data_IF_238056671473
#
_entry.id   IF_238056671473
#
_cell.length_a   1.000
_cell.length_b   1.000
_cell.length_c   1.000
_cell.angle_alpha   90.00
_cell.angle_beta   90.00
_cell.angle_gamma   90.00
#
_symmetry.space_group_name_H-M   'P 1'
#
loop_
_entity.id
_entity.type
_entity.pdbx_description
1 polymer ?
#
# COMPACT_ATOMS: atom_id res chain seq x y z
N UNK A 1 15.94 -10.96 -11.67
CA UNK A 1 15.59 -11.43 -13.38
C UNK A 1 14.37 -10.61 -13.64
N UNK A 2 13.76 -10.02 -13.85
CA UNK A 2 12.49 -9.28 -14.46
C UNK A 2 11.72 -11.04 -15.26
N UNK A 3 10.06 -11.12 -14.62
CA UNK A 3 9.73 -12.20 -15.36
C UNK A 3 9.14 -11.74 -17.20
N UNK A 4 9.26 -13.27 -17.95
CA UNK A 4 8.68 -12.72 -19.33
C UNK A 4 7.44 -13.34 -19.15
N UNK A 5 6.36 -12.61 -19.57
CA UNK A 5 4.77 -12.62 -20.05
C UNK A 5 4.80 -13.09 -21.51
N UNK A 6 4.97 -14.47 -21.79
CA UNK A 6 5.00 -14.72 -23.46
C UNK A 6 3.67 -15.19 -23.24
N UNK A 7 2.79 -15.64 -22.76
CA UNK A 7 1.01 -16.61 -22.93
C UNK A 7 -0.03 -15.54 -22.31
N UNK A 8 -0.99 -16.70 -21.88
CA UNK A 8 -1.70 -15.85 -21.49
C UNK A 8 -1.73 -16.30 -19.68
N UNK A 9 -1.94 -15.56 -18.97
CA UNK A 9 -1.18 -15.70 -17.62
C UNK A 9 -2.62 -16.40 -16.98
N UNK A 10 -2.73 -17.35 -16.00
CA UNK A 10 -2.75 -18.24 -15.22
C UNK A 10 -2.76 -18.25 -13.43
N UNK A 11 -3.56 -18.46 -12.81
CA UNK A 11 -3.17 -19.31 -11.68
C UNK A 11 -3.21 -20.68 -11.23
N UNK A 12 -2.37 -21.34 -11.39
CA UNK A 12 -2.88 -22.97 -11.22
C UNK A 12 -3.22 -22.99 -9.51
N UNK A 13 -2.09 -22.53 -8.76
CA UNK A 13 -2.68 -22.70 -7.25
C UNK A 13 -2.10 -21.32 -6.52
N UNK A 14 -2.12 -21.57 -5.25
CA UNK A 14 -2.12 -20.76 -4.22
C UNK A 14 -1.00 -20.23 -3.94
N UNK A 15 -0.60 -18.38 -4.32
CA UNK A 15 0.50 -18.24 -4.44
C UNK A 15 1.53 -17.88 -2.94
N UNK A 16 0.66 -16.85 -2.22
CA UNK A 16 0.93 -16.81 -0.65
C UNK A 16 0.49 -16.91 0.45
N UNK A 17 -0.81 -17.83 0.64
CA UNK A 17 -1.67 -18.07 1.26
C UNK A 17 -0.89 -19.13 2.54
N UNK A 18 -0.07 -20.07 2.16
CA UNK A 18 1.08 -20.63 3.10
C UNK A 18 1.51 -19.45 4.06
N UNK A 19 2.35 -18.48 3.74
CA UNK A 19 3.27 -17.61 3.89
C UNK A 19 2.05 -16.81 4.72
N UNK A 20 0.83 -16.55 4.79
CA UNK A 20 -0.22 -15.92 5.38
C UNK A 20 -0.49 -17.03 6.77
N UNK A 21 -1.03 -18.13 6.36
CA UNK A 21 -1.21 -18.97 7.46
C UNK A 21 0.13 -18.99 8.88
N UNK A 22 0.71 -19.65 8.11
CA UNK A 22 2.68 -19.73 8.79
C UNK A 22 2.63 -18.32 9.86
N UNK A 23 2.85 -17.30 9.41
CA UNK A 23 2.79 -15.64 9.65
C UNK A 23 1.50 -15.36 11.04
N UNK A 24 0.22 -16.14 10.79
CA UNK A 24 -1.29 -15.40 11.52
C UNK A 24 -0.74 -16.74 12.60
N UNK A 25 -0.32 -18.04 12.19
CA UNK A 25 -0.16 -19.05 13.22
C UNK A 25 0.73 -18.35 14.58
N UNK A 26 1.27 -17.71 14.30
CA UNK A 26 2.58 -17.01 15.52
C UNK A 26 1.69 -15.99 15.66
N UNK A 27 0.49 -15.39 16.16
CA UNK A 27 0.10 -14.19 16.59
C UNK A 27 -1.54 -14.38 16.75
N UNK A 28 -2.19 -13.30 17.47
CA UNK A 28 -3.59 -13.60 17.80
C UNK A 28 -3.92 -12.17 17.10
N UNK A 29 -2.78 -11.43 16.63
CA UNK A 29 -3.36 -10.22 16.38
C UNK A 29 -3.63 -10.37 14.32
N UNK A 30 -4.45 -9.31 13.66
CA UNK A 30 -4.51 -9.76 12.24
C UNK A 30 -3.18 -9.56 11.47
N UNK A 31 -2.96 -10.33 10.92
CA UNK A 31 -1.88 -10.29 9.48
C UNK A 31 -2.66 -10.00 8.34
N UNK A 32 -2.05 -8.88 7.54
CA UNK A 32 -2.29 -8.89 6.50
C UNK A 32 -1.43 -9.92 5.30
N UNK A 33 -2.70 -10.38 4.78
CA UNK A 33 -1.98 -11.17 3.26
C UNK A 33 -1.74 -9.63 2.09
N UNK A 34 -0.28 -10.58 1.56
CA UNK A 34 0.38 -9.41 1.12
C UNK A 34 0.60 -9.67 -0.23
N UNK A 35 0.10 -8.70 -1.43
CA UNK A 35 0.33 -9.12 -3.13
C UNK A 35 0.65 -7.40 -3.41
N UNK A 36 1.26 -8.06 -4.40
CA UNK A 36 2.37 -7.01 -5.64
C UNK A 36 0.98 -7.07 -6.62
N UNK A 37 0.49 -6.03 -6.73
CA UNK A 37 -0.94 -5.51 -8.13
C UNK A 37 -0.56 -5.08 -9.33
N UNK A 38 -1.39 -5.68 -9.60
CA UNK A 38 -1.18 -6.13 -11.14
C UNK A 38 -1.06 -5.20 -12.12
N UNK A 39 -0.74 -4.01 -12.10
CA UNK A 39 0.09 -2.76 -12.31
C UNK A 39 1.17 -2.93 -12.47
N UNK A 40 1.82 -3.35 -11.52
CA UNK A 40 2.81 -3.55 -10.71
C UNK A 40 3.74 -4.45 -11.62
N UNK A 41 3.33 -5.87 -11.31
CA UNK A 41 3.51 -7.01 -11.83
C UNK A 41 4.13 -6.66 -13.63
N UNK A 42 2.74 -5.97 -14.26
CA UNK A 42 3.17 -5.87 -15.35
C UNK A 42 4.27 -4.90 -15.82
N UNK A 43 4.51 -3.82 -15.11
CA UNK A 43 5.68 -2.52 -15.13
C UNK A 43 6.40 -3.64 -15.18
N UNK A 44 6.81 -4.09 -14.33
CA UNK A 44 7.91 -4.89 -13.51
C UNK A 44 8.59 -6.41 -14.59
N UNK A 45 7.50 -6.70 -15.40
CA UNK A 45 7.85 -7.64 -16.65
C UNK A 45 8.09 -7.27 -17.90
N UNK A 46 8.87 -8.13 -18.55
CA UNK A 46 8.26 -7.98 -20.00
C UNK A 46 7.26 -8.82 -20.56
N UNK A 47 6.10 -8.11 -20.67
CA UNK A 47 4.87 -8.11 -21.43
C UNK A 47 4.68 -9.19 -23.16
N UNK A 48 4.52 -9.54 -23.28
CA UNK A 48 3.86 -9.66 -24.72
C UNK A 48 3.07 -8.86 -25.59
N UNK A 49 3.55 -8.78 -26.84
CA UNK A 49 3.32 -7.28 -27.95
C UNK A 49 2.26 -7.92 -28.59
N UNK A 50 1.82 -9.01 -28.17
CA UNK A 50 0.57 -9.34 -29.79
C UNK A 50 -1.00 -8.89 -29.08
N UNK A 51 -0.80 -8.40 -27.68
CA UNK A 51 -2.34 -8.18 -27.63
C UNK A 51 -1.86 -6.78 -26.69
N UNK A 52 -2.75 -5.39 -26.23
CA UNK A 52 -2.63 -4.53 -25.71
C UNK A 52 -1.98 -4.94 -23.69
N UNK A 53 -1.71 -4.28 -23.57
CA UNK A 53 -0.91 -4.27 -22.13
C UNK A 53 -2.07 -3.93 -20.95
N UNK A 54 -2.86 -2.92 -21.51
CA UNK A 54 -4.67 -3.50 -20.43
C UNK A 54 -5.20 -4.92 -19.93
N UNK A 55 -5.12 -5.74 -21.64
CA UNK A 55 -5.11 -6.71 -21.34
C UNK A 55 -4.46 -8.01 -21.04
N UNK A 56 -3.05 -7.76 -20.44
CA UNK A 56 -2.27 -8.47 -20.05
C UNK A 56 -2.50 -8.00 -18.33
N UNK A 57 -2.93 -6.82 -17.97
CA UNK A 57 -3.01 -5.92 -16.10
C UNK A 57 -4.14 -6.63 -16.18
N UNK A 58 -5.26 -6.94 -16.94
CA UNK A 58 -6.68 -7.49 -16.50
C UNK A 58 -6.67 -9.02 -16.51
N UNK A 59 -5.62 -9.83 -16.96
CA UNK A 59 -5.56 -11.17 -16.92
C UNK A 59 -4.52 -11.43 -15.77
N UNK A 60 -3.42 -10.34 -15.10
CA UNK A 60 -3.01 -10.30 -13.75
C UNK A 60 -3.53 -10.12 -12.81
N UNK A 61 -4.56 -9.75 -13.23
CA UNK A 61 -5.53 -8.83 -11.83
C UNK A 61 -6.69 -10.36 -11.63
N UNK A 62 -6.80 -10.64 -12.43
CA UNK A 62 -8.19 -11.94 -12.44
C UNK A 62 -7.35 -13.05 -11.60
N UNK A 63 -5.94 -13.34 -11.56
CA UNK A 63 -4.69 -14.18 -10.79
C UNK A 63 -4.83 -14.02 -9.83
N UNK A 64 -4.78 -12.71 -9.32
CA UNK A 64 -4.68 -11.88 -8.04
C UNK A 64 -6.26 -11.89 -7.46
N UNK A 65 -7.24 -11.90 -8.16
CA UNK A 65 -8.81 -11.92 -7.39
C UNK A 65 -8.76 -12.98 -6.72
N UNK A 66 -7.98 -14.32 -7.48
CA UNK A 66 -8.51 -15.67 -7.32
C UNK A 66 -7.54 -15.82 -5.91
N UNK A 67 -6.40 -15.26 -5.78
CA UNK A 67 -5.70 -14.95 -4.54
C UNK A 67 -5.82 -14.51 -3.28
N UNK A 68 -6.78 -13.09 -3.63
CA UNK A 68 -7.59 -12.59 -2.41
C UNK A 68 -8.44 -13.51 -2.31
N UNK A 69 -9.52 -14.15 -2.81
CA UNK A 69 -10.49 -14.81 -2.65
C UNK A 69 -10.14 -16.20 -1.45
N UNK A 70 -8.56 -16.42 -2.19
CA UNK A 70 -7.92 -17.89 -1.33
C UNK A 70 -7.82 -17.62 0.22
N UNK A 71 -6.87 -16.02 -0.13
CA UNK A 71 -6.60 -15.26 1.52
C UNK A 71 -7.87 -15.35 2.38
N UNK A 72 -8.77 -14.68 1.77
CA UNK A 72 -10.06 -14.63 2.81
C UNK A 72 -10.27 -15.91 3.06
N UNK A 73 -10.68 -17.08 2.38
CA UNK A 73 -10.55 -18.33 3.22
C UNK A 73 -9.56 -18.82 3.92
N UNK A 74 -8.82 -18.44 3.91
CA UNK A 74 -7.78 -18.96 5.30
C UNK A 74 -7.65 -18.06 6.25
N UNK A 75 -8.17 -16.71 6.18
CA UNK A 75 -9.04 -16.43 7.48
C UNK A 75 -8.11 -14.59 7.07
N UNK A 76 -7.62 -13.72 6.32
CA UNK A 76 -6.89 -12.68 6.53
C UNK A 76 -8.49 -11.80 6.42
N UNK A 77 -7.99 -10.69 6.89
CA UNK A 77 -9.18 -9.48 7.19
C UNK A 77 -8.43 -8.51 6.68
N UNK A 78 -7.47 -8.33 6.38
CA UNK A 78 -6.70 -6.95 5.43
C UNK A 78 -5.80 -7.77 4.83
N UNK A 79 -5.89 -7.59 3.24
CA UNK A 79 -4.98 -7.61 2.32
C UNK A 79 -4.15 -6.23 1.38
N UNK A 80 -3.47 -6.14 1.44
CA UNK A 80 -2.73 -5.24 0.99
C UNK A 80 -2.12 -5.50 -0.63
N UNK A 81 -2.51 -4.53 -1.51
CA UNK A 81 -2.41 -4.95 -2.89
C UNK A 81 -1.69 -3.82 -2.98
N UNK A 82 0.36 -4.43 -3.73
CA UNK A 82 1.23 -2.79 -3.70
C UNK A 82 1.09 -2.21 -5.06
N UNK A 83 1.03 -0.39 -5.51
CA UNK A 83 0.99 -0.47 -6.70
C UNK A 83 2.27 0.28 -7.02
N UNK A 84 3.23 0.15 -6.51
CA UNK A 84 4.66 1.20 -6.40
C UNK A 84 4.64 1.28 -8.03
N UNK A 85 4.67 0.82 -9.19
CA UNK A 85 4.81 0.75 -10.19
C UNK A 85 4.17 1.75 -10.86
N UNK A 86 2.96 2.13 -10.54
CA UNK A 86 1.40 2.59 -11.01
C UNK A 86 2.34 4.03 -11.38
N UNK A 87 2.64 5.22 -10.90
CA UNK A 87 3.54 6.47 -11.28
C UNK A 87 4.45 5.57 -12.20
N UNK A 88 5.23 5.00 -12.29
CA UNK A 88 6.46 4.55 -13.00
C UNK A 88 5.70 4.27 -13.97
N UNK A 89 5.23 3.66 -14.48
CA UNK A 89 4.06 3.58 -15.85
C UNK A 89 3.66 4.63 -16.20
N UNK A 90 3.34 5.82 -16.16
CA UNK A 90 2.81 7.24 -16.56
C UNK A 90 3.66 6.97 -18.06
N UNK A 91 2.35 7.43 -18.85
CA UNK A 91 3.40 7.51 -20.39
C UNK A 91 4.19 9.24 -20.31
N UNK A 92 4.98 9.71 -20.83
CA UNK A 92 5.71 10.66 -21.33
C UNK A 92 4.76 11.62 -21.59
N UNK A 93 3.58 10.99 -22.56
CA UNK A 93 3.00 11.69 -23.33
C UNK A 93 1.68 11.91 -22.83
N UNK A 94 1.82 13.57 -22.47
CA UNK A 94 0.71 14.06 -21.48
C UNK A 94 -1.29 13.59 -21.69
N UNK A 95 -1.50 13.56 -23.10
CA UNK A 95 -2.29 12.56 -23.60
C UNK A 95 -2.91 11.38 -23.69
N UNK A 96 -1.91 10.81 -23.19
CA UNK A 96 -2.11 9.47 -23.31
C UNK A 96 -2.50 8.95 -21.92
N UNK A 97 -1.74 9.69 -20.67
CA UNK A 97 -1.96 9.73 -18.97
C UNK A 97 -3.48 9.21 -18.79
N UNK A 98 -4.27 10.09 -19.09
CA UNK A 98 -5.70 9.89 -18.79
C UNK A 98 -6.14 8.47 -18.94
N UNK A 99 -5.93 7.96 -20.08
CA UNK A 99 -6.13 6.61 -20.72
C UNK A 99 -5.79 5.54 -19.75
N UNK A 100 -4.07 5.65 -19.85
CA UNK A 100 -3.29 4.67 -19.01
C UNK A 100 -3.86 4.88 -17.27
N UNK A 101 -4.03 6.02 -16.99
CA UNK A 101 -4.86 5.86 -15.34
C UNK A 101 -6.60 5.32 -15.30
N UNK A 102 -6.89 5.41 -16.29
CA UNK A 102 -8.37 4.64 -16.63
C UNK A 102 -7.99 2.68 -15.87
N UNK A 103 -7.13 2.46 -16.80
CA UNK A 103 -7.09 0.85 -17.01
C UNK A 103 -6.56 0.67 -15.97
N UNK A 104 -5.35 1.81 -15.48
CA UNK A 104 -4.77 1.30 -14.39
C UNK A 104 -5.53 0.88 -12.83
N UNK A 105 -6.92 2.21 -12.67
CA UNK A 105 -7.48 1.85 -11.92
C UNK A 105 -8.89 0.47 -12.27
N UNK A 106 -8.92 0.16 -13.54
CA UNK A 106 -9.87 -0.52 -13.44
C UNK A 106 -9.14 -2.13 -13.21
N UNK A 107 -7.76 -2.02 -14.00
CA UNK A 107 -7.26 -3.34 -13.64
C UNK A 107 -6.83 -3.54 -11.50
N UNK A 108 -6.33 -2.41 -11.21
CA UNK A 108 -6.65 -2.90 -9.43
C UNK A 108 -7.88 -3.40 -9.15
N UNK A 109 -9.07 -2.67 -9.11
CA UNK A 109 -10.35 -2.98 -9.21
C UNK A 109 -10.78 -4.26 -9.15
N UNK A 110 -10.48 -4.22 -10.36
CA UNK A 110 -11.02 -6.22 -10.69
C UNK A 110 -9.87 -6.99 -9.80
N UNK A 111 -9.21 -6.81 -9.36
CA UNK A 111 -8.21 -7.48 -8.67
C UNK A 111 -8.64 -7.61 -7.25
N UNK A 112 -9.52 -6.41 -6.38
CA UNK A 112 -9.56 -5.95 -5.31
C UNK A 112 -11.36 -6.39 -4.89
N UNK A 113 -11.84 -6.04 -6.21
CA UNK A 113 -13.70 -5.38 -6.26
C UNK A 113 -14.41 -7.06 -5.85
N UNK A 114 -13.59 -8.25 -5.71
CA UNK A 114 -14.60 -9.31 -5.41
C UNK A 114 -14.01 -9.98 -3.64
N UNK A 115 -13.28 -8.63 -2.70
CA UNK A 115 -13.25 -9.39 -1.64
C UNK A 115 -14.49 -8.99 -1.00
N UNK A 116 -14.47 -9.50 0.27
CA UNK A 116 -15.75 -9.27 1.57
C UNK A 116 -15.82 -7.87 1.89
N UNK A 117 -17.41 -7.37 1.84
CA UNK A 117 -17.26 -5.86 2.70
C UNK A 117 -16.27 -5.96 3.95
N UNK A 118 -16.36 -7.13 4.45
CA UNK A 118 -15.62 -7.47 6.01
C UNK A 118 -13.85 -7.51 5.89
N UNK A 119 -13.59 -7.81 5.18
CA UNK A 119 -11.98 -7.54 4.29
C UNK A 119 -11.58 -5.99 4.16
N UNK A 120 -10.64 -5.66 4.92
CA UNK A 120 -9.79 -3.98 4.50
C UNK A 120 -8.81 -4.36 3.08
N UNK A 121 -8.92 -3.85 2.19
CA UNK A 121 -7.83 -3.26 1.11
C UNK A 121 -7.47 -2.21 1.79
N UNK A 122 -5.90 -2.45 1.55
CA UNK A 122 -5.05 -1.95 1.60
C UNK A 122 -4.16 -1.83 0.17
N UNK A 123 -3.53 -0.67 0.19
CA UNK A 123 -2.55 -0.38 -0.94
C UNK A 123 -1.02 0.26 -0.45
N UNK A 124 -0.27 -0.27 -1.10
CA UNK A 124 1.06 0.79 -0.82
C UNK A 124 1.74 1.48 -1.94
N UNK A 125 2.00 2.75 -1.63
CA UNK A 125 2.59 3.33 -3.02
C UNK A 125 3.88 4.23 -2.26
N UNK A 126 5.13 3.59 -3.14
CA UNK A 126 6.64 4.29 -3.13
C UNK A 126 6.39 5.71 -3.73
N UNK A 127 7.13 6.76 -2.84
CA UNK A 127 7.09 8.13 -3.36
C UNK A 127 6.09 9.38 -3.19
N UNK A 128 6.90 10.25 -2.99
CA UNK A 128 5.87 11.23 -2.50
C UNK A 128 5.15 12.27 -2.86
N UNK A 129 5.38 12.31 -4.46
CA UNK A 129 4.71 13.71 -5.74
C UNK A 129 3.13 12.99 -5.86
N UNK A 130 1.84 12.93 -5.55
CA UNK A 130 1.52 12.56 -5.43
C UNK A 130 0.15 13.76 -6.57
N UNK A 131 0.72 14.78 -6.70
CA UNK A 131 -0.33 15.61 -7.35
C UNK A 131 -0.81 15.15 -8.10
N UNK A 132 -0.07 15.03 -9.11
CA UNK A 132 -1.08 14.30 -10.62
C UNK A 132 -1.79 13.10 -10.67
N UNK A 133 -1.72 12.50 -9.86
CA UNK A 133 -1.94 10.83 -9.90
C UNK A 133 -3.08 10.57 -8.61
N UNK A 134 -3.28 11.58 -7.54
CA UNK A 134 -3.60 11.51 -6.41
C UNK A 134 -5.31 11.34 -6.90
N UNK A 135 -6.30 11.67 -7.86
CA UNK A 135 -7.36 11.48 -8.26
C UNK A 135 -7.62 10.24 -9.03
N UNK A 136 -6.70 9.22 -9.56
CA UNK A 136 -6.51 8.08 -9.89
C UNK A 136 -6.59 7.40 -8.68
N UNK A 137 -5.51 7.85 -7.73
CA UNK A 137 -5.08 6.84 -6.33
C UNK A 137 -7.10 6.68 -5.66
N UNK A 138 -7.27 7.67 -5.63
CA UNK A 138 -8.59 8.06 -4.58
C UNK A 138 -9.52 6.99 -5.88
N UNK A 139 -9.46 6.59 -6.73
CA UNK A 139 -9.98 5.82 -7.45
C UNK A 139 -9.94 4.30 -7.47
N UNK A 140 -8.52 3.94 -6.84
CA UNK A 140 -8.37 2.44 -6.99
C UNK A 140 -9.93 1.95 -5.81
N UNK A 141 -10.39 3.05 -4.96
CA UNK A 141 -11.05 2.53 -3.59
C UNK A 141 -10.31 1.31 -2.62
N UNK A 142 -9.35 1.62 -2.47
CA UNK A 142 -8.33 0.80 -1.61
C UNK A 142 -8.98 2.00 -0.24
N UNK A 143 -9.52 1.18 1.13
CA UNK A 143 -9.70 1.62 2.35
C UNK A 143 -8.60 2.43 3.02
N UNK A 144 -7.39 1.90 2.84
CA UNK A 144 -6.26 2.29 3.22
C UNK A 144 -4.93 2.60 2.07
N UNK A 145 -4.52 3.34 2.29
CA UNK A 145 -3.27 3.80 1.44
C UNK A 145 -2.30 4.14 2.38
N UNK A 146 -0.88 3.41 2.24
CA UNK A 146 0.50 3.81 2.67
C UNK A 146 1.35 4.30 1.56
N UNK A 147 2.11 5.06 2.16
CA UNK A 147 3.02 6.01 1.48
C UNK A 147 4.08 6.44 2.25
N UNK A 148 5.50 6.58 1.16
CA UNK A 148 6.57 6.87 1.74
C UNK A 148 6.48 8.56 2.04
N UNK A 149 6.82 8.78 3.74
CA UNK A 149 7.10 10.06 4.37
C UNK A 149 7.82 10.24 5.35
N UNK A 150 8.84 9.35 5.49
CA UNK A 150 10.08 9.14 6.67
C UNK A 150 10.78 10.57 6.63
N UNK A 151 11.38 10.84 4.97
CA UNK A 151 11.66 11.95 4.75
C UNK A 151 10.87 13.13 4.04
N UNK A 152 9.66 13.41 4.05
CA UNK A 152 9.07 14.41 3.53
C UNK A 152 8.46 15.18 4.98
N UNK A 153 8.64 16.65 4.72
CA UNK A 153 7.97 17.21 6.39
C UNK A 153 6.03 17.02 6.38
N UNK A 154 5.69 17.86 6.09
CA UNK A 154 3.67 17.73 6.25
C UNK A 154 3.30 17.89 4.82
N UNK A 155 4.03 18.10 3.47
CA UNK A 155 4.22 18.78 2.45
C UNK A 155 2.86 17.50 1.83
N UNK A 156 2.97 15.97 1.86
CA UNK A 156 2.31 14.94 1.05
C UNK A 156 0.99 14.68 2.12
N UNK A 157 1.25 15.25 3.28
CA UNK A 157 0.07 15.26 4.07
C UNK A 157 -1.20 16.25 3.87
N UNK A 158 -0.20 17.83 4.05
CA UNK A 158 -1.15 18.87 3.07
C UNK A 158 -1.76 18.77 1.61
N UNK A 159 -1.11 17.77 1.11
CA UNK A 159 -1.56 18.06 -0.53
C UNK A 159 -3.01 16.84 -0.54
N UNK A 160 -2.68 15.86 0.77
CA UNK A 160 -4.21 14.83 0.68
C UNK A 160 -5.43 15.85 1.54
N UNK A 161 -5.16 16.56 2.15
CA UNK A 161 -5.83 17.44 3.19
C UNK A 161 -6.74 18.59 2.28
N UNK A 162 -5.43 18.93 1.28
CA UNK A 162 -6.51 20.08 0.15
C UNK A 162 -6.83 19.42 -0.68
N UNK A 163 -6.56 18.18 -1.33
CA UNK A 163 -7.48 17.13 -2.11
C UNK A 163 -8.61 17.43 -1.16
N UNK A 164 -8.62 16.46 -0.22
CA UNK A 164 -9.72 16.10 0.88
C UNK A 164 -9.90 14.59 0.97
N UNK A 165 -8.94 14.42 0.67
CA UNK A 165 -8.65 13.20 0.73
C UNK A 165 -9.07 12.00 1.98
N UNK A 166 -10.54 11.53 1.81
CA UNK A 166 -11.24 10.77 3.17
C UNK A 166 -11.20 9.52 3.78
N UNK A 167 -10.43 8.68 2.59
CA UNK A 167 -10.12 7.30 3.21
C UNK A 167 -8.50 7.37 4.35
N UNK A 168 -8.61 6.26 4.81
CA UNK A 168 -7.50 5.90 5.71
C UNK A 168 -5.99 5.94 4.54
N UNK A 169 -4.82 6.72 5.90
CA UNK A 169 -3.96 7.13 5.61
C UNK A 169 -2.46 6.21 6.64
N UNK A 170 -1.72 5.84 6.28
CA UNK A 170 -0.30 5.43 6.68
C UNK A 170 1.12 6.14 6.48
N UNK A 171 0.97 7.34 6.75
CA UNK A 171 2.60 8.31 5.74
C UNK A 171 3.29 7.12 7.02
N UNK A 172 4.56 7.01 6.24
CA UNK A 172 5.85 6.06 6.98
C UNK A 172 6.37 7.37 7.28
N UNK A 173 6.44 6.61 9.01
CA UNK A 173 7.55 7.12 10.24
C UNK A 173 9.18 6.89 10.67
N UNK A 174 9.51 6.07 9.46
CA UNK A 174 10.96 5.08 9.59
C UNK A 174 11.38 5.17 8.20
N UNK A 175 11.96 5.99 7.73
CA UNK A 175 13.04 5.89 6.76
C UNK A 175 13.79 4.17 6.58
N UNK A 176 13.50 3.44 5.87
CA UNK A 176 14.03 2.25 5.65
C UNK A 176 15.76 1.94 4.88
N UNK A 177 16.01 2.99 4.52
CA UNK A 177 16.91 3.30 3.37
C UNK A 177 18.14 4.13 4.32
N UNK A 178 17.38 4.70 5.46
CA UNK A 178 18.33 5.16 6.72
C UNK A 178 19.17 3.97 7.51
N UNK A 179 20.61 3.94 7.99
CA UNK A 179 20.73 3.55 8.94
C UNK A 179 20.34 3.83 10.42
N UNK A 180 19.60 4.65 10.43
CA UNK A 180 19.12 5.65 11.27
C UNK A 180 18.34 4.46 12.31
N UNK A 181 18.71 3.95 13.05
CA UNK A 181 16.73 4.22 13.87
C UNK A 181 16.51 4.66 14.56
N UNK A 182 15.14 4.87 14.37
CA UNK A 182 14.33 6.00 15.18
C UNK A 182 14.20 5.89 16.44
N UNK A 183 14.03 6.71 17.73
CA UNK A 183 13.70 6.76 18.80
C UNK A 183 11.77 7.10 18.71
N UNK A 184 11.52 6.61 19.66
CA UNK A 184 9.97 6.98 20.16
C UNK A 184 9.21 8.23 19.82
N UNK A 185 10.94 9.74 20.78
CA UNK A 185 10.64 10.91 20.63
C UNK A 185 10.27 11.25 18.83
N UNK A 186 11.09 10.71 18.16
CA UNK A 186 10.98 11.23 16.70
C UNK A 186 10.03 10.78 15.67
N UNK A 187 9.18 9.45 16.34
CA UNK A 187 8.08 9.13 15.75
C UNK A 187 7.24 9.62 16.38
N UNK A 188 6.90 9.88 17.60
CA UNK A 188 5.83 10.85 18.05
C UNK A 188 5.89 11.78 17.60
N UNK A 189 6.74 12.96 17.86
CA UNK A 189 6.38 14.10 17.10
C UNK A 189 6.21 14.13 15.47
N UNK A 190 6.32 13.11 14.50
CA UNK A 190 5.98 12.74 13.51
C UNK A 190 4.36 12.48 13.41
N UNK A 191 4.17 11.59 14.45
CA UNK A 191 2.40 11.18 14.25
C UNK A 191 2.26 12.63 15.35
N UNK A 192 2.14 13.56 16.08
CA UNK A 192 1.77 14.68 16.63
C UNK A 192 1.37 15.52 15.10
N UNK A 193 2.04 15.57 14.52
CA UNK A 193 2.06 16.39 13.01
C UNK A 193 1.29 16.21 11.93
N UNK A 194 1.06 14.61 11.88
CA UNK A 194 0.43 13.95 11.05
C UNK A 194 -1.09 14.47 11.76
N UNK A 195 -1.78 14.41 12.88
CA UNK A 195 -2.61 14.63 13.50
C UNK A 195 -3.01 15.95 13.29
N UNK A 196 -1.91 17.27 12.97
CA UNK A 196 -2.36 18.55 12.18
C UNK A 196 -3.32 18.16 11.38
N UNK A 197 -3.31 17.47 10.10
CA UNK A 197 -4.11 17.41 9.11
C UNK A 197 -5.59 16.20 8.90
N UNK A 198 -5.13 14.80 9.55
CA UNK A 198 -5.82 14.28 9.79
C UNK A 198 -5.90 13.70 11.05
N UNK A 199 -8.07 12.98 10.75
CA UNK A 199 -8.50 12.75 12.36
C UNK A 199 -7.41 11.49 12.58
N UNK A 200 -7.77 11.24 13.95
CA UNK A 200 -6.96 9.94 14.76
C UNK A 200 -7.21 8.95 13.86
N UNK A 201 -8.63 8.56 13.13
CA UNK A 201 -9.27 7.53 12.66
C UNK A 201 -8.90 6.98 11.32
N UNK A 202 -8.32 8.33 10.49
CA UNK A 202 -7.60 8.26 9.36
C UNK A 202 -6.37 7.50 9.32
N UNK A 203 -5.61 7.72 10.71
CA UNK A 203 -3.72 7.35 11.07
C UNK A 203 -3.91 5.92 10.81
N UNK A 204 -2.81 5.30 9.83
CA UNK A 204 -2.23 4.07 10.14
C UNK A 204 -0.93 4.50 10.31
N UNK A 205 0.07 3.78 11.16
CA UNK A 205 1.45 4.18 11.64
C UNK A 205 2.38 2.89 10.93
N UNK A 206 2.95 3.30 10.14
CA UNK A 206 4.15 2.11 9.22
C UNK A 206 5.60 2.50 9.30
N UNK A 207 6.50 2.12 8.79
CA UNK A 207 7.61 2.18 7.95
C UNK A 207 7.46 2.60 6.33
N UNK A 208 8.19 3.98 5.95
CA UNK A 208 7.98 3.97 4.52
C UNK A 208 7.76 2.48 3.53
N UNK A 209 8.62 1.49 3.94
CA UNK A 209 8.41 0.45 2.88
C UNK A 209 8.63 -0.73 3.56
N UNK A 210 8.29 -1.95 3.30
CA UNK A 210 8.84 -2.96 3.89
C UNK A 210 10.46 -2.78 4.43
N UNK A 211 10.27 -3.88 5.00
CA UNK A 211 11.95 -4.40 5.94
C UNK A 211 13.42 -4.85 5.48
N UNK A 212 12.71 -5.23 4.38
CA UNK A 212 13.77 -6.64 3.86
C UNK A 212 14.99 -5.80 3.69
N UNK A 213 15.38 -4.78 3.49
CA UNK A 213 16.91 -4.30 3.69
C UNK A 213 17.70 -3.75 4.98
N UNK A 214 16.55 -4.37 5.79
CA UNK A 214 17.46 -3.64 7.51
C UNK A 214 17.82 -5.71 7.97
N UNK A 215 18.60 -5.18 8.83
CA UNK A 215 19.32 -6.42 9.69
C UNK A 215 18.04 -6.28 11.28
N UNK A 216 18.15 -7.71 11.47
CA UNK A 216 16.86 -7.75 12.82
C UNK A 216 17.50 -7.04 14.21
N UNK A 217 18.77 -7.04 13.99
CA UNK A 217 19.24 -5.52 14.94
C UNK A 217 18.83 -4.49 14.84
N UNK A 218 18.31 -4.07 13.85
CA UNK A 218 17.68 -2.59 13.10
C UNK A 218 16.51 -2.79 13.43
N UNK A 219 15.71 -3.41 13.42
CA UNK A 219 13.81 -3.72 12.52
C UNK A 219 13.37 -4.35 14.08
N UNK A 220 13.95 -4.73 14.98
CA UNK A 220 13.29 -4.92 16.25
C UNK A 220 13.25 -3.78 17.22
N UNK A 221 14.44 -2.84 17.56
CA UNK A 221 14.24 -1.41 17.62
C UNK A 221 13.38 -0.26 17.64
N UNK A 222 13.58 -0.47 16.02
CA UNK A 222 12.74 0.33 15.37
C UNK A 222 11.00 0.26 15.57
N UNK A 223 10.62 -0.84 15.44
CA UNK A 223 9.56 -1.37 15.35
C UNK A 223 8.95 -1.48 17.11
N UNK A 224 9.99 -1.66 18.37
CA UNK A 224 9.38 -1.62 19.75
C UNK A 224 9.23 0.30 19.57
N UNK A 225 10.03 0.91 19.11
CA UNK A 225 9.67 2.52 19.37
C UNK A 225 8.58 2.51 18.52
N UNK A 226 7.90 2.17 17.42
CA UNK A 226 7.20 2.56 16.84
C UNK A 226 5.96 2.20 17.45
N UNK A 227 5.75 1.03 17.69
CA UNK A 227 4.19 0.73 18.69
C UNK A 227 4.30 1.36 20.14
N UNK A 228 5.77 2.13 20.68
CA UNK A 228 5.35 2.98 21.77
C UNK A 228 5.07 4.26 21.77
N UNK A 229 5.64 4.59 20.68
CA UNK A 229 5.10 6.29 20.10
C UNK A 229 3.62 6.45 19.70
N UNK A 230 3.21 4.88 19.47
CA UNK A 230 1.81 5.01 18.68
C UNK A 230 0.66 4.58 20.36
N UNK A 231 1.30 3.76 21.14
CA UNK A 231 0.85 4.22 22.41
C UNK A 231 0.71 5.52 23.02
N UNK A 232 1.75 5.80 23.29
CA UNK A 232 2.05 6.77 23.63
C UNK A 232 0.69 7.87 23.54
N UNK A 233 0.62 8.25 22.14
CA UNK A 233 -0.05 9.18 21.40
C UNK A 233 -1.43 8.55 21.34
N UNK A 234 -1.60 7.57 21.79
CA UNK A 234 -3.49 7.24 22.10
C UNK A 234 -3.71 7.16 23.14
N UNK A 235 -2.72 7.76 24.03
CA UNK A 235 -3.10 8.00 25.72
C UNK A 235 -3.44 9.28 25.30
N UNK A 236 -3.05 10.17 24.67
CA UNK A 236 -2.90 11.21 24.39
C UNK A 236 -4.59 11.78 24.31
N UNK A 237 -4.62 13.01 24.80
CA UNK A 237 -6.12 13.41 24.30
C UNK A 237 -6.19 13.78 22.93
N UNK A 238 -7.37 12.70 21.85
CA UNK A 238 -7.70 13.20 20.58
C UNK A 238 -7.74 14.36 20.77
N UNK A 239 -8.06 15.01 18.73
CA UNK A 239 -8.43 15.79 17.93
C UNK A 239 -9.62 15.10 18.01
N UNK A 240 -10.85 15.87 19.10
CA UNK A 240 -12.26 15.23 18.72
C UNK A 240 -12.82 15.89 17.17
N UNK A 241 -13.06 15.08 16.18
CA UNK A 241 -13.41 15.52 15.35
C UNK A 241 -14.06 16.90 15.21
N UNK A 242 -13.66 17.80 14.44
CA UNK A 242 -14.91 18.74 14.07
C UNK A 242 -15.82 18.24 13.34
N UNK A 243 -17.40 17.88 13.71
CA UNK A 243 -18.34 17.82 13.49
C UNK A 243 -18.55 18.66 11.87
#
# INVERSE_FOLDING_TARGET
RPPIIYADVTRPAPMTVREFEVAQSFTRKPVKGMLTGPVTLLNWSFPRTDIPRQEVAFQLALALRAEIADLERAGARVIQVDEPALREGLPFKPDRRAAYLAWTVDAFRLATGGAASATQIHTHMCYAEFGDVLPAIDRLDADVISLENARSGDETLRTLAEYGYAREVGPGVYDIHSPVIPDEAFILEKLRMFRQHLADAQIWVNPDCGLKTRTWAEVLPALRALVAAVQRLRAEPGKLGQD
#
